data_IF_477133022542
#
_entry.id   IF_477133022542
#
_cell.length_a   1.000
_cell.length_b   1.000
_cell.length_c   1.000
_cell.angle_alpha   90.00
_cell.angle_beta   90.00
_cell.angle_gamma   90.00
#
_symmetry.space_group_name_H-M   'P 1'
#
loop_
_entity.id
_entity.type
_entity.pdbx_description
1 polymer ?
#
# COMPACT_ATOMS: atom_id res chain seq x y z
N UNK A 1 3.02 2.14 15.49
CA UNK A 1 2.72 1.32 16.88
C UNK A 1 2.45 0.19 16.13
N UNK A 2 3.42 -0.74 16.53
CA UNK A 2 3.49 -2.13 15.56
C UNK A 2 1.82 -3.11 16.41
N UNK A 3 1.54 -3.68 15.08
CA UNK A 3 0.75 -4.71 15.15
C UNK A 3 1.51 -6.12 14.85
N UNK A 4 1.86 -7.00 15.68
CA UNK A 4 2.69 -8.06 16.04
C UNK A 4 3.01 -9.01 14.68
N UNK A 5 4.00 -9.22 14.48
CA UNK A 5 4.18 -10.22 13.33
C UNK A 5 5.75 -10.11 12.23
N UNK A 6 6.10 -10.73 13.15
CA UNK A 6 7.67 -11.55 12.40
C UNK A 6 7.84 -11.29 10.98
N UNK A 7 8.75 -10.18 11.08
CA UNK A 7 8.48 -10.58 8.87
C UNK A 7 8.95 -12.26 8.39
N UNK A 8 7.65 -13.32 8.00
CA UNK A 8 7.94 -14.53 7.50
C UNK A 8 8.95 -14.61 7.04
N UNK A 9 9.92 -13.78 5.74
CA UNK A 9 10.88 -14.11 5.41
C UNK A 9 11.98 -13.01 5.44
N UNK A 10 13.29 -13.19 4.45
CA UNK A 10 14.06 -11.98 4.35
C UNK A 10 13.53 -11.66 3.06
N UNK A 11 12.64 -11.74 2.17
CA UNK A 11 12.07 -11.51 1.10
C UNK A 11 10.72 -10.37 2.08
N UNK A 12 10.29 -10.93 2.93
CA UNK A 12 8.79 -9.83 3.60
C UNK A 12 10.07 -8.64 3.97
N UNK A 13 11.49 -8.52 4.87
CA UNK A 13 12.56 -7.76 5.08
C UNK A 13 12.41 -6.29 3.59
N UNK A 14 12.65 -6.58 2.83
CA UNK A 14 12.60 -5.75 2.08
C UNK A 14 11.17 -4.84 1.62
N UNK A 15 10.25 -4.96 2.12
CA UNK A 15 9.11 -4.76 1.90
C UNK A 15 8.73 -3.33 2.56
N UNK A 16 8.32 -2.24 1.83
CA UNK A 16 8.12 -0.81 2.19
C UNK A 16 7.19 -1.38 2.89
N UNK A 17 6.67 -0.79 4.40
CA UNK A 17 5.45 -1.20 4.86
C UNK A 17 4.93 -0.05 4.99
N UNK A 18 3.37 0.20 4.10
CA UNK A 18 2.77 0.79 3.87
C UNK A 18 2.13 1.13 5.37
N UNK A 19 1.65 2.23 6.38
CA UNK A 19 0.72 2.18 7.09
C UNK A 19 -0.33 2.13 6.74
N UNK A 20 -1.41 1.48 6.43
CA UNK A 20 -2.76 1.13 5.65
C UNK A 20 -3.63 2.31 6.52
N UNK A 21 -3.28 2.98 7.46
CA UNK A 21 -4.45 3.54 8.23
C UNK A 21 -4.35 5.72 7.84
N UNK A 22 -3.27 5.60 6.51
CA UNK A 22 -3.43 7.15 6.51
C UNK A 22 -3.46 6.82 4.58
N UNK A 23 -4.39 7.61 4.03
CA UNK A 23 -4.71 7.23 2.84
C UNK A 23 -2.95 8.49 2.00
N UNK A 24 -2.80 9.41 2.38
CA UNK A 24 -1.71 10.36 1.42
C UNK A 24 -0.38 9.28 1.62
N UNK A 25 -0.42 8.39 2.96
CA UNK A 25 1.14 8.37 2.95
C UNK A 25 1.37 7.08 1.95
N UNK A 26 0.06 5.83 1.90
CA UNK A 26 -0.48 5.06 0.63
C UNK A 26 0.13 5.40 -0.54
N UNK A 27 -0.11 6.67 -1.14
CA UNK A 27 -0.19 7.48 -2.42
C UNK A 27 1.02 7.59 -2.17
N UNK A 28 1.91 8.08 -1.23
CA UNK A 28 3.16 8.74 -1.38
C UNK A 28 4.00 7.77 -1.98
N UNK A 29 3.65 6.63 -1.01
CA UNK A 29 4.79 5.40 -1.08
C UNK A 29 4.54 4.66 -2.33
N UNK A 30 3.22 4.52 -3.16
CA UNK A 30 3.26 3.77 -4.46
C UNK A 30 3.91 5.17 -5.14
N UNK A 31 3.30 5.65 -5.45
CA UNK A 31 4.30 6.98 -6.02
C UNK A 31 5.44 7.32 -6.25
N UNK A 32 6.33 6.83 -5.04
CA UNK A 32 7.76 6.57 -4.87
C UNK A 32 8.31 5.56 -6.05
N UNK A 33 7.70 4.01 -5.73
CA UNK A 33 7.95 3.17 -6.87
C UNK A 33 7.84 3.10 -8.10
N UNK A 34 6.56 3.96 -8.45
CA UNK A 34 6.29 4.50 -9.61
C UNK A 34 7.10 5.26 -10.61
N UNK A 35 7.64 6.46 -9.84
CA UNK A 35 9.18 7.14 -9.99
C UNK A 35 10.12 6.03 -10.18
N UNK A 36 10.64 5.18 -9.95
CA UNK A 36 11.52 4.22 -10.15
C UNK A 36 11.78 3.55 -10.95
N UNK A 37 10.17 3.23 -11.94
CA UNK A 37 9.89 2.65 -13.29
C UNK A 37 9.15 1.13 -12.93
N UNK A 38 8.46 1.16 -11.43
CA UNK A 38 8.33 -0.18 -11.38
C UNK A 38 6.44 0.21 -11.74
N UNK A 39 6.12 -0.61 -12.66
CA UNK A 39 4.82 -0.71 -13.43
C UNK A 39 3.42 -1.30 -12.51
N UNK A 40 3.71 -2.69 -11.99
CA UNK A 40 2.85 -3.59 -10.94
C UNK A 40 3.48 -3.48 -9.67
N UNK A 41 2.37 -2.77 -8.98
CA UNK A 41 2.85 -2.60 -7.57
C UNK A 41 0.96 -4.23 -6.93
N UNK A 42 2.10 -4.77 -5.87
CA UNK A 42 1.37 -6.51 -5.51
C UNK A 42 0.98 -5.80 -4.27
N UNK A 43 0.11 -5.28 -3.39
CA UNK A 43 -0.16 -4.86 -2.26
C UNK A 43 -0.63 -6.48 -0.96
N UNK A 44 -0.21 -6.79 -0.14
CA UNK A 44 -0.46 -7.96 0.69
C UNK A 44 -1.36 -6.91 2.19
N UNK A 45 -2.28 -6.96 1.87
CA UNK A 45 -3.27 -6.95 3.33
C UNK A 45 -3.22 -7.75 3.77
N UNK A 46 -3.19 -7.30 5.19
CA UNK A 46 -3.04 -8.17 6.45
C UNK A 46 -3.58 -7.49 7.75
N UNK A 47 -4.67 -7.69 8.29
CA UNK A 47 -5.71 -7.64 9.29
C UNK A 47 -5.87 -8.95 10.35
N UNK A 48 -6.39 -8.69 11.43
CA UNK A 48 -6.86 -9.97 12.04
C UNK A 48 -8.95 -9.74 11.87
N UNK A 49 -8.98 -8.95 11.16
CA UNK A 49 -10.79 -8.07 10.93
C UNK A 49 -10.70 -7.99 9.75
N UNK A 50 -11.36 -9.37 9.03
CA UNK A 50 -12.00 -8.91 7.88
C UNK A 50 -12.81 -7.74 7.46
N UNK A 51 -13.73 -7.18 8.05
CA UNK A 51 -14.32 -5.36 7.86
C UNK A 51 -13.41 -4.52 7.43
N UNK A 52 -12.50 -4.78 8.56
CA UNK A 52 -11.38 -4.12 8.34
C UNK A 52 -10.55 -3.98 7.20
N UNK A 53 -10.43 -5.32 6.78
CA UNK A 53 -9.57 -6.07 5.08
C UNK A 53 -10.69 -4.82 4.37
N UNK A 54 -11.74 -5.41 4.22
CA UNK A 54 -12.73 -4.83 3.44
C UNK A 54 -12.91 -3.37 3.01
N UNK A 55 -12.59 -2.60 4.56
CA UNK A 55 -12.75 -1.27 4.19
C UNK A 55 -12.07 -0.89 3.53
N UNK A 56 -10.75 -1.18 3.87
CA UNK A 56 -9.16 -0.80 3.26
C UNK A 56 -9.66 -1.19 2.11
N UNK A 57 -10.20 -2.18 1.33
CA UNK A 57 -9.81 -2.73 0.22
C UNK A 57 -10.35 -1.66 -0.60
N UNK A 58 -12.10 -1.19 -0.23
CA UNK A 58 -12.88 0.50 -0.69
C UNK A 58 -11.94 1.36 -0.73
N UNK A 59 -11.09 1.80 0.42
CA UNK A 59 -10.41 3.06 0.29
C UNK A 59 -9.37 3.27 -0.57
N UNK A 60 -8.33 2.14 -0.77
CA UNK A 60 -7.47 2.15 -1.62
C UNK A 60 -8.35 2.37 -3.33
N UNK A 61 -9.42 1.13 -3.65
CA UNK A 61 -10.22 1.27 -4.78
C UNK A 61 -10.16 2.53 -5.46
N UNK A 62 -11.25 3.54 -4.26
CA UNK A 62 -11.71 4.94 -4.08
C UNK A 62 -10.75 6.36 -4.56
N UNK A 63 -9.77 6.10 -3.37
CA UNK A 63 -9.35 7.33 -3.14
C UNK A 63 -7.84 6.81 -3.42
N UNK A 64 -7.13 5.92 -3.77
CA UNK A 64 -5.73 5.83 -3.95
C UNK A 64 -5.21 5.39 -5.19
N UNK A 65 -6.08 4.10 -5.73
CA UNK A 65 -5.99 4.10 -7.15
C UNK A 65 -6.23 4.98 -8.40
N UNK A 66 -7.48 6.04 -8.22
CA UNK A 66 -7.05 7.28 -9.24
C UNK A 66 -6.09 7.86 -9.03
N UNK A 67 -5.31 8.18 -7.74
CA UNK A 67 -4.30 9.11 -7.51
C UNK A 67 -3.19 8.56 -7.85
N UNK A 68 -3.30 7.03 -7.98
CA UNK A 68 -1.93 6.60 -8.84
C UNK A 68 -2.00 6.06 -10.69
N UNK A 69 -3.34 6.35 -10.59
CA UNK A 69 -3.28 6.15 -12.12
C UNK A 69 -3.17 8.02 -13.00
N UNK A 70 -3.42 8.53 -12.67
CA UNK A 70 -2.86 10.16 -13.15
C UNK A 70 -1.85 10.00 -13.29
N UNK A 71 -0.89 10.35 -14.75
CA UNK A 71 -0.16 10.21 -14.76
C UNK A 71 0.77 11.75 -14.11
N UNK A 72 1.99 11.42 -13.52
CA UNK A 72 2.62 12.79 -13.47
C UNK A 72 2.53 13.45 -14.27
N UNK A 73 2.76 14.83 -14.56
CA UNK A 73 2.47 15.51 -15.59
C UNK A 73 3.67 15.93 -15.93
N UNK A 74 3.64 15.82 -17.34
CA UNK A 74 4.31 16.80 -18.55
C UNK A 74 5.16 17.64 -18.45
#
# INVERSE_FOLDING_TARGET
MEVGGRASSPRAASRARLGGEDVQEMIAGIRAYQGAGVEDIVLALNSGELSRITSLMVDIAEKVMPECRRPQGS
#
